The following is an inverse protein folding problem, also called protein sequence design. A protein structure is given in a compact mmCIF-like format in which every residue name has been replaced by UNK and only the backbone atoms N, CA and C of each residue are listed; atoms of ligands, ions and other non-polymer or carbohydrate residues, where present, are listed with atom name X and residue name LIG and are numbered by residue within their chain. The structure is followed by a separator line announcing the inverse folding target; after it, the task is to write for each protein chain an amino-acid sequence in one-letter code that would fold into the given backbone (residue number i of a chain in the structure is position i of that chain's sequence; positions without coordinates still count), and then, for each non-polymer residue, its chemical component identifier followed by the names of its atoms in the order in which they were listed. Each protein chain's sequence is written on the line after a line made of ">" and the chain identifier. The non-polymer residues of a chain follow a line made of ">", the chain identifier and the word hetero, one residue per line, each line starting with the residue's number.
data_IF_128857807336
#
_entry.id   IF_128857807336
#
_cell.length_a   1.000
_cell.length_b   1.000
_cell.length_c   1.000
_cell.angle_alpha   90.00
_cell.angle_beta   90.00
_cell.angle_gamma   90.00
#
_symmetry.space_group_name_H-M   'P 1'
#
loop_
_entity.id
_entity.type
_entity.pdbx_description
1 polymer ?
#
# COMPACT_ATOMS: atom_id res chain seq x y z
N UNK A 1 -4.67 15.52 11.42
CA UNK A 1 -5.04 16.12 10.79
C UNK A 1 -5.43 16.05 9.40
N UNK A 2 -4.46 15.42 8.51
CA UNK A 2 -4.56 15.05 7.06
C UNK A 2 -5.61 14.80 7.17
N UNK A 3 -5.78 13.18 7.98
CA UNK A 3 -6.71 12.29 8.06
C UNK A 3 -8.55 11.93 8.04
N UNK A 4 -8.36 13.12 9.20
CA UNK A 4 -10.15 13.76 8.99
C UNK A 4 -10.53 14.27 7.80
N UNK A 5 -9.75 15.11 7.72
CA UNK A 5 -10.08 16.00 6.22
C UNK A 5 -10.23 14.93 4.89
N UNK A 6 -9.02 14.23 4.78
CA UNK A 6 -9.36 13.36 3.79
C UNK A 6 -10.81 12.14 3.91
N UNK A 7 -11.12 11.53 5.39
CA UNK A 7 -12.28 11.09 5.99
C UNK A 7 -14.12 12.33 5.32
N UNK A 8 -13.99 13.28 5.84
CA UNK A 8 -15.17 13.92 5.26
C UNK A 8 -14.91 14.39 3.94
N UNK A 9 -13.98 14.43 3.17
CA UNK A 9 -14.40 14.53 1.36
C UNK A 9 -14.74 13.36 1.18
N UNK A 10 -14.44 11.97 1.41
CA UNK A 10 -14.64 10.54 1.12
C UNK A 10 -16.42 10.73 1.24
N UNK A 11 -16.95 10.56 2.85
CA UNK A 11 -18.45 10.86 3.49
C UNK A 11 -19.13 11.48 2.59
N UNK A 12 -18.73 13.37 2.29
CA UNK A 12 -19.61 14.44 1.67
C UNK A 12 -20.01 13.48 0.11
N UNK A 13 -18.68 12.59 -0.44
CA UNK A 13 -19.61 12.03 -1.52
C UNK A 13 -20.73 11.02 -1.78
N UNK A 14 -20.10 10.15 -0.90
CA UNK A 14 -20.93 8.91 -1.15
C UNK A 14 -22.00 9.37 -0.03
N UNK A 15 -22.48 10.35 0.75
CA UNK A 15 -23.99 10.82 1.30
C UNK A 15 -24.06 12.31 0.84
N UNK A 16 -24.44 12.79 -0.29
CA UNK A 16 -24.25 14.14 -0.61
C UNK A 16 -25.48 14.56 0.15
N UNK A 17 -26.65 14.14 0.49
CA UNK A 17 -27.61 15.09 1.44
C UNK A 17 -27.78 14.75 3.05
N UNK A 18 -26.86 14.08 3.51
CA UNK A 18 -26.59 14.25 4.84
C UNK A 18 -26.00 15.69 4.93
N UNK A 19 -27.05 16.20 6.03
CA UNK A 19 -26.93 17.78 7.17
C UNK A 19 -26.12 17.26 7.71
N UNK A 20 -25.68 16.25 8.29
CA UNK A 20 -24.72 16.05 9.65
C UNK A 20 -24.41 14.79 9.58
N UNK A 21 -22.79 14.59 9.08
CA UNK A 21 -22.21 13.73 9.45
C UNK A 21 -21.24 13.07 10.95
N UNK A 22 -21.76 12.56 11.65
CA UNK A 22 -21.67 12.14 13.14
C UNK A 22 -20.45 11.73 12.30
N UNK A 23 -18.95 11.92 12.82
CA UNK A 23 -17.94 10.91 12.82
C UNK A 23 -18.21 10.08 14.26
N UNK A 24 -17.47 8.40 14.21
CA UNK A 24 -17.66 8.23 15.49
C UNK A 24 -15.87 8.61 15.64
N UNK A 25 -15.88 9.03 16.55
CA UNK A 25 -14.02 9.07 17.39
C UNK A 25 -12.78 8.03 16.59
N UNK A 26 -12.19 8.45 16.20
CA UNK A 26 -10.99 7.72 15.78
C UNK A 26 -10.79 7.08 17.21
N UNK A 27 -10.93 5.32 16.62
CA UNK A 27 -10.35 4.26 17.91
C UNK A 27 -9.35 4.40 17.63
N UNK A 28 -8.47 4.17 18.88
CA UNK A 28 -7.13 3.70 19.13
C UNK A 28 -6.65 2.43 20.03
N UNK A 29 -5.91 1.64 19.80
CA UNK A 29 -5.41 0.29 20.49
C UNK A 29 -4.07 0.29 20.79
N UNK A 30 -3.76 0.39 22.00
CA UNK A 30 -2.25 -0.12 22.19
C UNK A 30 -1.73 -1.97 22.24
N UNK A 31 -1.07 -1.99 21.62
CA UNK A 31 -0.40 -3.34 21.70
C UNK A 31 1.64 -3.35 22.08
N UNK A 32 1.83 -4.84 22.24
CA UNK A 32 3.10 -4.77 22.13
C UNK A 32 3.25 -5.79 21.07
N UNK A 33 4.28 -5.32 20.40
CA UNK A 33 4.68 -6.44 19.07
C UNK A 33 5.92 -6.02 18.66
N UNK A 34 6.21 -7.16 17.82
CA UNK A 34 7.18 -6.79 16.79
C UNK A 34 6.94 -6.44 15.04
N UNK A 35 7.16 -5.14 14.66
CA UNK A 35 6.87 -5.15 13.73
C UNK A 35 8.16 -5.44 12.55
N UNK A 36 8.22 -5.71 11.25
CA UNK A 36 8.89 -6.07 10.10
C UNK A 36 8.31 -4.53 8.98
N UNK A 37 9.65 -4.18 8.57
CA UNK A 37 9.55 -3.30 7.57
C UNK A 37 10.38 -4.17 6.63
N UNK A 38 9.65 -3.88 5.39
CA UNK A 38 10.43 -4.26 4.39
C UNK A 38 10.18 -3.87 2.84
N UNK A 39 10.97 -3.78 2.57
CA UNK A 39 11.18 -2.71 1.32
C UNK A 39 12.28 -3.55 -0.16
N UNK A 40 11.49 -2.91 -1.25
CA UNK A 40 12.29 -3.97 -2.31
C UNK A 40 13.45 -2.83 -3.03
N UNK A 41 14.20 -2.70 -2.52
CA UNK A 41 15.57 -2.33 -3.01
C UNK A 41 16.06 -2.32 -4.58
N UNK A 42 15.77 -0.73 -5.18
CA UNK A 42 15.97 -0.52 -6.75
C UNK A 42 14.99 -1.08 -7.57
N UNK A 43 13.29 -1.13 -6.89
CA UNK A 43 12.18 -1.03 -7.57
C UNK A 43 11.63 -0.06 -8.11
N UNK A 44 11.91 1.33 -7.22
CA UNK A 44 11.16 2.54 -7.58
C UNK A 44 12.21 3.04 -8.68
N UNK A 45 13.64 2.67 -8.17
CA UNK A 45 14.39 3.44 -9.33
C UNK A 45 14.18 2.73 -10.60
N UNK A 46 13.82 1.23 -11.29
CA UNK A 46 13.46 0.70 -12.24
C UNK A 46 12.32 1.15 -12.92
N UNK A 47 11.24 1.51 -11.98
CA UNK A 47 10.10 2.37 -12.31
C UNK A 47 10.33 3.30 -13.04
N UNK A 48 10.87 4.19 -12.43
CA UNK A 48 11.77 5.68 -12.98
C UNK A 48 12.02 5.48 -14.46
N UNK A 49 13.04 4.68 -14.40
CA UNK A 49 13.86 4.21 -15.59
C UNK A 49 12.74 4.09 -16.85
N UNK A 50 11.82 2.94 -16.74
CA UNK A 50 10.82 2.30 -17.58
C UNK A 50 10.00 3.31 -18.12
N UNK A 51 9.67 4.20 -17.16
CA UNK A 51 8.44 5.26 -17.51
C UNK A 51 9.53 6.48 -18.16
N UNK A 52 10.59 6.63 -18.00
CA UNK A 52 10.79 8.07 -17.91
C UNK A 52 10.87 8.15 -19.67
N UNK A 53 11.35 6.47 -20.21
CA UNK A 53 11.58 7.06 -22.02
C UNK A 53 10.43 6.42 -22.39
N UNK A 54 8.85 6.16 -21.50
CA UNK A 54 7.69 5.42 -22.32
C UNK A 54 6.52 6.17 -22.49
N UNK A 55 7.24 6.36 -23.88
CA UNK A 55 5.59 6.90 -24.85
C UNK A 55 4.90 5.46 -25.86
N UNK A 56 6.21 4.15 -26.08
CA UNK A 56 5.54 3.02 -27.00
C UNK A 56 5.10 2.14 -26.13
N UNK A 57 4.28 1.22 -26.75
CA UNK A 57 3.79 -0.08 -26.62
C UNK A 57 4.38 -0.98 -26.14
N UNK A 58 6.03 -1.11 -26.02
CA UNK A 58 6.82 -1.85 -25.45
C UNK A 58 7.28 -1.40 -24.10
N UNK A 59 7.62 0.03 -24.36
CA UNK A 59 7.57 0.44 -22.40
C UNK A 59 6.88 0.15 -21.69
N UNK A 60 5.74 0.39 -21.97
CA UNK A 60 4.62 -0.44 -21.42
C UNK A 60 4.08 -1.27 -20.69
N UNK A 61 4.81 -2.58 -21.69
CA UNK A 61 4.68 -3.91 -21.01
C UNK A 61 6.05 -4.15 -20.43
N UNK A 62 7.06 -3.67 -20.17
CA UNK A 62 7.91 -3.54 -19.61
C UNK A 62 7.48 -3.11 -18.21
N UNK A 63 6.88 -1.98 -18.13
CA UNK A 63 6.39 -1.69 -16.28
C UNK A 63 5.07 -2.48 -16.04
N UNK A 64 4.85 -3.11 -16.60
CA UNK A 64 3.55 -4.24 -16.11
C UNK A 64 4.13 -5.55 -16.36
N UNK A 65 5.17 -6.04 -16.71
CA UNK A 65 6.07 -6.93 -16.42
C UNK A 65 6.88 -6.95 -15.00
N UNK A 66 7.33 -5.82 -14.44
CA UNK A 66 7.80 -5.42 -13.82
C UNK A 66 6.59 -5.69 -12.31
N UNK A 67 5.80 -5.38 -12.81
CA UNK A 67 4.59 -5.03 -11.41
C UNK A 67 4.60 -6.29 -10.96
N UNK A 68 4.37 -7.27 -12.10
CA UNK A 68 4.67 -8.79 -12.22
C UNK A 68 5.32 -9.20 -11.52
N UNK A 69 6.61 -8.74 -11.79
CA UNK A 69 7.67 -9.94 -10.58
C UNK A 69 7.66 -9.35 -9.65
N UNK A 70 7.38 -7.91 -9.17
CA UNK A 70 7.45 -7.30 -7.89
C UNK A 70 6.10 -8.27 -7.28
N UNK A 71 5.03 -8.06 -7.55
CA UNK A 71 3.88 -8.87 -6.97
C UNK A 71 4.02 -10.27 -6.13
N UNK A 72 4.91 -10.78 -6.99
CA UNK A 72 5.60 -12.48 -7.17
C UNK A 72 6.68 -12.79 -6.09
N UNK A 73 7.75 -11.86 -6.19
CA UNK A 73 8.70 -11.45 -5.39
C UNK A 73 7.95 -10.86 -3.98
N UNK A 74 6.98 -10.29 -3.71
CA UNK A 74 6.50 -9.65 -1.97
C UNK A 74 5.58 -11.33 -2.12
N UNK A 75 5.00 -11.72 -3.06
CA UNK A 75 3.82 -13.37 -2.46
C UNK A 75 4.97 -14.19 -1.91
N UNK A 76 5.88 -14.18 -1.74
CA UNK A 76 7.08 -15.24 -1.58
C UNK A 76 7.33 -14.72 -0.13
N UNK A 77 7.59 -13.20 0.02
CA UNK A 77 7.59 -12.93 1.49
C UNK A 77 6.33 -12.61 2.16
N UNK A 78 5.27 -12.51 2.09
CA UNK A 78 4.05 -13.09 2.77
C UNK A 78 4.13 -14.33 2.95
N UNK A 79 4.06 -15.22 1.91
CA UNK A 79 4.54 -16.06 2.50
C UNK A 79 5.17 -16.94 3.55
N UNK A 80 6.36 -16.11 3.56
CA UNK A 80 6.83 -16.55 5.06
C UNK A 80 6.52 -15.64 6.44
N UNK A 81 6.10 -14.07 6.31
CA UNK A 81 5.40 -13.84 7.31
C UNK A 81 4.28 -14.46 7.97
N UNK A 82 3.39 -15.30 7.15
CA UNK A 82 2.44 -15.77 7.75
C UNK A 82 2.62 -17.17 8.04
N UNK A 83 3.61 -17.91 7.49
CA UNK A 83 3.89 -19.24 7.85
C UNK A 83 4.77 -18.95 9.39
N UNK A 84 5.59 -17.90 9.59
CA UNK A 84 5.99 -17.34 10.97
C UNK A 84 5.04 -16.92 12.16
N UNK A 85 3.95 -16.65 11.28
CA UNK A 85 3.08 -16.22 12.92
C UNK A 85 2.65 -15.04 12.62
N UNK A 86 2.95 -14.25 11.91
CA UNK A 86 2.78 -12.90 11.69
C UNK A 86 1.72 -12.57 10.52
N UNK A 87 0.96 -11.46 10.76
CA UNK A 87 0.42 -10.56 9.76
C UNK A 87 0.67 -9.27 8.97
N UNK A 88 -0.01 -9.36 7.89
CA UNK A 88 0.57 -7.84 6.92
C UNK A 88 -0.25 -6.89 7.24
N UNK A 89 0.19 -6.07 7.75
CA UNK A 89 -0.84 -4.65 7.93
C UNK A 89 -1.30 -3.88 6.52
N UNK A 90 -0.16 -3.74 5.74
CA UNK A 90 -0.39 -2.67 4.57
C UNK A 90 1.07 -2.82 3.80
N UNK A 91 0.98 -2.76 2.56
CA UNK A 91 1.32 -2.61 1.22
C UNK A 91 1.49 -1.27 0.92
N UNK A 92 2.45 -0.43 0.47
CA UNK A 92 3.17 0.72 -0.12
C UNK A 92 3.92 0.63 -1.13
N UNK A 93 3.36 0.49 -2.14
CA UNK A 93 4.45 0.29 -3.34
C UNK A 93 4.87 -0.94 -3.10
N UNK A 94 6.58 -0.83 -3.49
CA UNK A 94 7.66 -1.72 -3.14
C UNK A 94 7.62 -1.82 -1.68
N UNK A 95 7.01 -1.55 -0.57
CA UNK A 95 7.21 -1.87 0.61
C UNK A 95 6.10 -2.59 1.16
N UNK A 96 5.97 -3.39 2.45
CA UNK A 96 5.42 -3.89 2.87
C UNK A 96 5.79 -3.67 4.69
N UNK A 97 4.38 -3.56 5.44
CA UNK A 97 4.90 -3.83 6.97
C UNK A 97 3.76 -4.79 7.82
N UNK A 98 4.85 -5.50 8.35
CA UNK A 98 3.91 -6.85 9.34
C UNK A 98 4.26 -6.73 10.73
N UNK A 99 3.62 -7.49 11.14
CA UNK A 99 3.52 -7.60 12.66
C UNK A 99 3.30 -8.70 13.34
N UNK A 100 3.81 -9.07 14.07
CA UNK A 100 4.06 -10.42 15.12
C UNK A 100 3.36 -9.73 16.61
#
# INVERSE_FOLDING_TARGET
>A
VAYLHEREVELKKSYPDAETLVLDPPEYHVKNGVVLFADVSGFTSMCKELTAEGDTLEEKKGTEKLAEELNRYMSKILGHVLTSGGDVLKFAGDAMIAVY
#
